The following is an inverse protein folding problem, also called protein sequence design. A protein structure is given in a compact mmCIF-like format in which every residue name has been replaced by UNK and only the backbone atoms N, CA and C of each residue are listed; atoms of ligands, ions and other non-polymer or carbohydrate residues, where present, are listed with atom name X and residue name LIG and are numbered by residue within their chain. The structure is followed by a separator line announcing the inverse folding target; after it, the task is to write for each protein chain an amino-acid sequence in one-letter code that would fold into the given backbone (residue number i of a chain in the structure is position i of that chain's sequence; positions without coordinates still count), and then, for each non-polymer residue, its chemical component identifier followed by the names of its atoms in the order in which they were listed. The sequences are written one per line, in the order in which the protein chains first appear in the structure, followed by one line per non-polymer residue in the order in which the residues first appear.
data_IF_837029320783
#
_entry.id   IF_837029320783
#
_cell.length_a   1.000
_cell.length_b   1.000
_cell.length_c   1.000
_cell.angle_alpha   90.00
_cell.angle_beta   90.00
_cell.angle_gamma   90.00
#
_symmetry.space_group_name_H-M   'P 1'
#
loop_
_entity.id
_entity.type
_entity.pdbx_description
1 polymer ?
#
# COMPACT_ATOMS: atom_id res chain seq x y z
N UNK A 1 8.72 17.56 9.51
CA UNK A 1 8.53 16.32 9.69
C UNK A 1 8.52 15.69 10.40
N UNK A 2 7.57 14.38 9.64
CA UNK A 2 6.92 13.19 10.59
C UNK A 2 7.21 12.12 9.91
N UNK A 3 7.44 11.26 11.23
CA UNK A 3 7.13 9.66 10.92
C UNK A 3 5.49 9.24 11.27
N UNK A 4 5.55 7.80 10.39
CA UNK A 4 4.55 7.40 10.23
C UNK A 4 4.59 5.89 9.98
N UNK A 5 3.59 5.64 11.06
CA UNK A 5 3.69 3.67 10.87
C UNK A 5 1.77 3.66 11.09
N UNK A 6 1.69 1.77 10.56
CA UNK A 6 0.42 1.75 10.90
C UNK A 6 0.33 1.33 12.61
N UNK A 7 -0.65 1.15 13.42
CA UNK A 7 -1.24 1.25 14.62
C UNK A 7 -2.66 0.14 14.89
N UNK A 8 -2.47 -0.85 15.38
CA UNK A 8 -3.91 -1.10 16.10
C UNK A 8 -4.45 -0.55 17.23
N UNK A 9 -5.44 -0.22 17.28
CA UNK A 9 -5.60 0.72 18.21
C UNK A 9 -7.19 -0.70 19.04
N UNK A 10 -6.74 -0.76 20.37
CA UNK A 10 -7.44 -2.31 20.87
C UNK A 10 -8.85 -1.78 20.97
N UNK A 11 -8.99 -0.49 21.76
CA UNK A 11 -10.08 0.52 22.25
C UNK A 11 -11.15 0.78 21.62
N UNK A 12 -10.62 0.81 20.26
CA UNK A 12 -12.17 1.13 18.80
C UNK A 12 -11.72 -0.14 17.89
N UNK A 13 -10.85 -1.39 18.32
CA UNK A 13 -11.18 -2.53 17.56
C UNK A 13 -10.72 -1.70 16.15
N UNK A 14 -9.78 -0.92 15.72
CA UNK A 14 -9.15 -0.49 14.54
C UNK A 14 -7.86 0.04 14.14
N UNK A 15 -7.35 -0.37 12.98
CA UNK A 15 -5.96 0.32 12.59
C UNK A 15 -6.27 2.02 12.06
N UNK A 16 -5.10 2.54 12.57
CA UNK A 16 -4.76 4.13 13.01
C UNK A 16 -3.36 4.28 12.30
N UNK A 17 -3.33 5.25 11.69
CA UNK A 17 -1.98 5.78 11.15
C UNK A 17 -1.41 6.45 12.16
N UNK A 18 -0.12 6.42 12.84
CA UNK A 18 0.16 7.16 13.79
C UNK A 18 1.23 8.30 13.71
N UNK A 19 0.98 8.89 13.75
CA UNK A 19 2.08 10.32 13.19
C UNK A 19 3.05 10.94 14.74
N UNK A 20 4.23 10.90 14.04
CA UNK A 20 5.23 11.28 15.36
C UNK A 20 5.99 12.79 14.66
N UNK A 21 5.27 14.22 14.74
CA UNK A 21 6.19 15.31 14.39
C UNK A 21 7.10 15.48 15.28
N UNK A 22 8.31 15.52 14.83
CA UNK A 22 9.82 15.56 14.93
C UNK A 22 10.08 17.09 15.77
N UNK A 23 9.02 18.02 14.77
CA UNK A 23 9.62 19.34 15.17
C UNK A 23 8.48 19.55 16.40
N UNK A 24 7.07 19.47 15.90
CA UNK A 24 6.40 20.08 17.65
C UNK A 24 6.87 18.54 18.33
N UNK A 25 7.37 17.82 18.11
CA UNK A 25 7.61 16.66 19.33
C UNK A 25 5.87 16.01 20.04
N UNK A 26 5.25 15.95 19.07
CA UNK A 26 3.56 15.40 19.31
C UNK A 26 3.36 14.46 18.80
N UNK A 27 3.10 13.27 19.39
CA UNK A 27 2.12 12.34 18.51
C UNK A 27 0.83 12.74 18.28
N UNK A 28 0.39 12.27 17.08
CA UNK A 28 -1.01 12.42 16.67
C UNK A 28 -1.72 11.04 15.87
N UNK A 29 -2.56 11.18 15.93
CA UNK A 29 -3.33 9.98 14.91
C UNK A 29 -4.24 10.68 13.92
N UNK A 30 -4.26 9.82 12.79
CA UNK A 30 -4.74 10.17 11.66
C UNK A 30 -6.20 8.64 10.97
N UNK A 31 -7.23 8.94 11.28
CA UNK A 31 -7.65 7.92 10.50
C UNK A 31 -7.50 7.30 9.08
N UNK A 32 -7.53 5.81 9.12
CA UNK A 32 -7.09 5.16 7.85
C UNK A 32 -8.49 5.86 6.83
N UNK A 33 -8.45 5.69 5.35
CA UNK A 33 -9.24 6.00 4.88
C UNK A 33 -11.09 5.17 4.82
N UNK A 34 -11.93 6.28 4.87
CA UNK A 34 -12.85 5.10 5.05
C UNK A 34 -13.78 3.83 4.20
N UNK A 35 -12.96 3.74 2.82
CA UNK A 35 -12.97 3.03 2.28
C UNK A 35 -12.60 1.67 2.91
N UNK A 36 -11.64 1.88 3.26
CA UNK A 36 -10.31 0.39 4.20
C UNK A 36 -11.23 -0.40 4.95
N UNK A 37 -12.80 0.66 6.06
CA UNK A 37 -12.76 -0.02 7.18
C UNK A 37 -14.26 -1.34 7.41
N UNK A 38 -13.98 -1.49 5.90
CA UNK A 38 -15.33 -2.66 5.73
C UNK A 38 -14.63 -3.83 5.27
N UNK A 39 -13.21 -4.31 5.09
CA UNK A 39 -12.73 -5.62 4.43
C UNK A 39 -11.74 -6.31 5.33
N UNK A 40 -11.80 -7.30 5.06
CA UNK A 40 -10.47 -8.14 5.53
C UNK A 40 -9.13 -7.77 4.53
N UNK A 41 -8.71 -7.02 4.63
CA UNK A 41 -7.33 -6.01 4.12
C UNK A 41 -5.89 -6.97 4.98
N UNK A 42 -5.41 -6.96 3.42
CA UNK A 42 -3.48 -7.25 4.03
C UNK A 42 -3.26 -5.64 3.30
N UNK A 43 -2.59 -5.10 4.11
CA UNK A 43 -2.32 -3.14 3.70
C UNK A 43 -1.04 -3.05 4.59
N UNK A 44 -0.28 -1.94 4.00
CA UNK A 44 0.75 -1.53 4.97
C UNK A 44 0.65 -0.02 4.15
N UNK A 45 1.60 1.05 4.99
CA UNK A 45 1.80 2.01 4.34
C UNK A 45 3.13 1.96 3.53
N UNK A 46 3.32 2.94 2.80
CA UNK A 46 4.52 3.33 1.78
C UNK A 46 3.98 4.89 1.30
N UNK A 47 5.51 5.20 0.89
CA UNK A 47 5.53 6.07 -0.13
C UNK A 47 5.32 6.13 -1.23
N UNK A 48 4.22 6.42 -2.27
CA UNK A 48 4.72 5.85 -3.25
C UNK A 48 4.63 7.87 -4.24
N UNK A 49 5.98 7.55 -4.93
CA UNK A 49 6.50 8.87 -5.55
C UNK A 49 7.05 9.92 -3.94
N UNK A 50 6.40 11.32 -4.00
CA UNK A 50 6.88 11.57 -2.51
C UNK A 50 5.35 12.23 -1.88
N UNK A 51 4.57 11.16 -2.14
CA UNK A 51 3.06 11.21 -1.33
C UNK A 51 2.87 9.84 -0.15
N UNK A 52 2.47 10.05 1.01
CA UNK A 52 2.07 9.33 2.33
C UNK A 52 0.96 8.46 1.23
N UNK A 53 1.05 6.83 1.37
CA UNK A 53 0.23 6.18 0.55
C UNK A 53 -0.12 4.75 1.28
N UNK A 54 -0.70 4.03 0.59
CA UNK A 54 -0.94 3.11 1.31
C UNK A 54 -1.30 1.41 0.18
N UNK A 55 -0.79 0.64 0.77
CA UNK A 55 -1.18 -0.72 -0.91
C UNK A 55 -2.24 -1.41 0.20
N UNK A 56 -3.07 -1.66 -0.79
CA UNK A 56 -4.16 -2.93 -0.33
C UNK A 56 -4.49 -3.91 -1.13
N UNK A 57 -4.58 -5.36 -0.56
CA UNK A 57 -4.92 -6.05 -1.01
C UNK A 57 -6.53 -6.38 -0.90
N UNK A 58 -7.10 -5.87 -2.12
CA UNK A 58 -8.95 -6.30 -2.19
C UNK A 58 -8.94 -8.08 -2.47
N UNK A 59 -9.06 -8.58 -0.89
CA UNK A 59 -9.25 -9.92 -1.40
C UNK A 59 -10.72 -10.44 -1.66
N UNK A 60 -11.53 -9.79 -1.83
CA UNK A 60 -13.48 -9.49 -2.38
C UNK A 60 -13.18 -9.24 -3.76
N UNK A 61 -12.20 -9.08 -4.19
CA UNK A 61 -12.46 -8.61 -5.87
C UNK A 61 -11.63 -10.03 -6.72
N UNK A 62 -12.71 -9.86 -8.21
CA UNK A 62 -12.39 -11.15 -8.61
C UNK A 62 -12.23 -10.50 -10.25
N UNK A 63 -11.15 -10.34 -10.88
CA UNK A 63 -9.78 -10.56 -10.09
C UNK A 63 -9.42 -10.09 -8.88
N UNK A 64 -8.37 -10.71 -8.58
CA UNK A 64 -7.51 -10.59 -6.74
C UNK A 64 -6.70 -8.79 -7.43
N UNK A 65 -6.92 -7.59 -6.49
CA UNK A 65 -5.92 -6.79 -7.13
C UNK A 65 -5.66 -6.31 -5.37
N UNK A 66 -4.53 -5.93 -6.29
CA UNK A 66 -3.59 -4.72 -5.30
C UNK A 66 -4.24 -3.21 -5.59
N UNK A 67 -4.40 -2.53 -4.76
CA UNK A 67 -4.87 -1.16 -5.06
C UNK A 67 -3.24 -0.23 -3.97
N UNK A 68 -3.45 1.11 -4.66
CA UNK A 68 -2.64 2.02 -4.04
C UNK A 68 -3.40 3.20 -3.83
N UNK A 69 -3.40 3.41 -2.76
CA UNK A 69 -4.14 4.80 -2.17
C UNK A 69 -3.38 5.53 -1.65
N UNK A 70 -2.99 7.09 -2.40
CA UNK A 70 -2.78 8.37 -2.29
C UNK A 70 -3.14 9.54 -1.50
N UNK A 71 -2.74 10.09 -0.31
CA UNK A 71 -2.97 11.46 -0.04
C UNK A 71 -2.56 12.13 -0.36
N UNK A 72 -3.55 13.28 -1.09
CA UNK A 72 -3.34 14.19 -2.16
C UNK A 72 -2.75 15.28 -0.83
N UNK A 73 -3.77 15.69 0.46
CA UNK A 73 -3.71 16.52 1.35
C UNK A 73 -3.48 15.69 2.68
N UNK A 74 -2.08 16.67 2.76
CA UNK A 74 -1.45 15.97 4.11
C UNK A 74 -2.38 16.33 5.12
N UNK A 75 -2.83 15.29 6.35
CA UNK A 75 -3.78 15.45 7.25
C UNK A 75 -5.19 15.87 6.88
N UNK A 76 -5.70 15.43 5.48
CA UNK A 76 -7.10 15.94 5.36
C UNK A 76 -7.29 14.27 4.93
N UNK A 77 -8.36 13.72 5.85
CA UNK A 77 -8.94 12.31 5.45
C UNK A 77 -9.71 12.08 4.83
N UNK A 78 -10.45 12.93 4.14
CA UNK A 78 -11.07 12.80 2.64
C UNK A 78 -10.27 12.73 0.97
N UNK A 79 -8.88 13.48 1.45
CA UNK A 79 -8.06 13.49 0.82
C UNK A 79 -7.57 12.08 0.28
N UNK A 80 -7.59 11.22 0.34
CA UNK A 80 -7.01 10.19 -0.08
C UNK A 80 -8.20 9.47 -1.23
N UNK A 81 -6.71 8.76 -2.61
CA UNK A 81 -7.57 8.73 -3.06
C UNK A 81 -6.95 7.35 -3.67
N UNK A 82 -7.80 6.61 -4.34
CA UNK A 82 -7.26 5.43 -5.25
C UNK A 82 -6.98 5.18 -6.53
N UNK A 83 -5.28 5.29 -6.33
CA UNK A 83 -4.71 6.10 -8.26
C UNK A 83 -4.46 5.13 -8.76
N UNK A 84 -3.87 3.80 -8.50
CA UNK A 84 -3.80 2.56 -8.81
C UNK A 84 -4.11 1.49 -8.32
N UNK A 85 -4.63 0.50 -9.80
CA UNK A 85 -4.86 -1.09 -9.53
C UNK A 85 -4.41 -1.91 -10.37
N UNK A 86 -3.48 -2.87 -9.34
CA UNK A 86 -2.34 -4.05 -9.89
C UNK A 86 -2.97 -5.18 -9.41
N UNK A 87 -3.63 -5.91 -10.57
CA UNK A 87 -4.05 -7.24 -10.74
C UNK A 87 -3.23 -8.31 -10.88
N UNK A 88 -3.60 -9.14 -9.80
CA UNK A 88 -2.38 -10.19 -8.90
C UNK A 88 -2.99 -11.40 -9.18
N UNK A 89 -4.09 -11.92 -9.80
CA UNK A 89 -4.44 -13.20 -10.43
C UNK A 89 -3.38 -13.86 -11.27
N UNK A 90 -2.69 -13.33 -12.15
CA UNK A 90 -1.70 -13.98 -13.13
C UNK A 90 -0.83 -14.78 -11.53
N UNK A 91 -0.15 -14.06 -10.77
CA UNK A 91 0.53 -14.70 -9.60
C UNK A 91 0.17 -15.84 -9.12
N UNK A 92 1.11 -16.54 -8.98
CA UNK A 92 0.38 -17.81 -8.70
C UNK A 92 0.37 -17.79 -7.41
N UNK A 93 1.30 -17.24 -6.31
CA UNK A 93 0.91 -17.12 -4.81
C UNK A 93 -0.24 -16.23 -4.63
N UNK A 94 -1.12 -15.45 -5.21
CA UNK A 94 -1.82 -14.39 -5.50
C UNK A 94 -1.42 -13.13 -4.17
N UNK A 95 -0.47 -12.97 -4.31
CA UNK A 95 -0.01 -12.52 -3.38
C UNK A 95 1.09 -11.51 -3.79
N UNK A 96 1.72 -9.90 -3.24
CA UNK A 96 2.10 -9.09 -4.03
C UNK A 96 2.37 -7.96 -2.73
N UNK A 97 3.98 -7.60 -2.61
CA UNK A 97 4.04 -6.74 -1.70
C UNK A 97 4.79 -5.58 -2.55
N UNK A 98 4.11 -4.30 -2.64
CA UNK A 98 5.12 -3.18 -3.22
C UNK A 98 6.26 -2.93 -2.42
N UNK A 99 7.12 -3.14 -3.08
CA UNK A 99 8.41 -2.55 -2.40
C UNK A 99 8.96 -1.17 -2.92
N UNK A 100 8.95 -0.96 -4.10
CA UNK A 100 9.84 -0.06 -4.55
C UNK A 100 8.91 1.16 -5.79
N UNK A 101 9.05 2.34 -5.77
CA UNK A 101 8.15 3.01 -6.88
C UNK A 101 9.57 3.47 -8.06
N UNK A 102 9.93 3.48 -8.92
CA UNK A 102 11.29 3.94 -9.62
C UNK A 102 10.81 5.08 -10.13
N UNK A 103 11.49 5.82 -10.64
CA UNK A 103 11.31 7.26 -11.33
C UNK A 103 10.73 7.52 -12.52
N UNK A 104 10.97 6.16 -13.05
CA UNK A 104 9.58 6.06 -14.07
C UNK A 104 8.49 5.71 -13.82
N UNK A 105 7.80 5.24 -12.43
CA UNK A 105 6.58 5.81 -12.40
C UNK A 105 6.35 3.86 -12.01
N UNK A 106 7.39 2.85 -12.73
CA UNK A 106 7.57 1.70 -12.16
C UNK A 106 7.48 1.27 -11.12
N UNK A 107 6.61 0.00 -10.58
CA UNK A 107 6.70 -0.21 -9.32
C UNK A 107 7.06 -1.98 -9.12
N UNK A 108 7.87 -2.11 -8.24
CA UNK A 108 8.31 -3.30 -7.81
C UNK A 108 8.04 -3.80 -6.34
N UNK A 109 7.65 -4.87 -6.80
CA UNK A 109 7.27 -5.66 -5.32
C UNK A 109 7.84 -7.27 -5.65
N UNK A 110 7.57 -8.03 -4.58
CA UNK A 110 7.44 -9.17 -4.43
C UNK A 110 6.33 -9.98 -3.93
N UNK A 111 6.56 -11.65 -5.05
CA UNK A 111 5.25 -12.76 -4.43
C UNK A 111 5.12 -13.84 -3.68
N UNK A 112 5.61 -13.17 -2.44
CA UNK A 112 6.26 -14.22 -1.23
C UNK A 112 7.31 -14.42 -1.35
N UNK A 113 8.66 -13.80 -1.64
CA UNK A 113 10.00 -14.05 -1.59
C UNK A 113 10.63 -15.11 -2.35
N UNK A 114 9.58 -15.39 -3.41
CA UNK A 114 9.65 -16.30 -4.56
C UNK A 114 9.73 -15.34 -5.75
N UNK A 115 10.06 -14.55 -5.52
CA UNK A 115 10.66 -14.00 -7.12
C UNK A 115 10.07 -11.86 -7.27
N UNK A 116 10.44 -11.37 -7.92
CA UNK A 116 10.25 -9.92 -8.43
C UNK A 116 9.08 -9.99 -8.96
N UNK A 117 8.33 -8.90 -9.21
CA UNK A 117 7.17 -8.75 -9.50
C UNK A 117 7.13 -7.13 -10.12
N UNK A 118 7.27 -6.73 -11.59
CA UNK A 118 7.15 -5.35 -12.03
C UNK A 118 5.90 -4.95 -12.86
N UNK A 119 5.56 -3.67 -12.50
CA UNK A 119 4.26 -3.17 -13.31
C UNK A 119 4.80 -2.17 -13.54
N UNK A 120 4.10 -0.99 -14.46
CA UNK A 120 4.33 0.22 -14.99
C UNK A 120 3.47 0.77 -14.14
N UNK A 121 3.27 1.99 -14.27
CA UNK A 121 2.79 3.25 -13.95
C UNK A 121 1.09 3.37 -14.60
N UNK A 122 0.85 2.22 -14.74
CA UNK A 122 -0.64 1.99 -15.39
C UNK A 122 -1.70 0.74 -14.95
N UNK A 123 -0.42 0.19 -13.99
CA UNK A 123 -0.80 -1.06 -13.09
C UNK A 123 -0.94 -2.40 -14.41
N UNK A 124 -0.23 -2.23 -15.14
CA UNK A 124 0.07 -3.31 -15.99
C UNK A 124 1.52 -4.16 -15.68
N UNK A 125 1.32 -5.74 -15.63
CA UNK A 125 2.27 -6.52 -15.48
C UNK A 125 3.23 -6.13 -16.46
N UNK A 126 4.48 -5.88 -16.36
CA UNK A 126 5.90 -5.96 -17.41
C UNK A 126 6.63 -7.42 -17.09
N UNK A 127 7.14 -7.85 -16.00
CA UNK A 127 7.90 -8.66 -15.70
C UNK A 127 7.46 -9.47 -14.44
N UNK A 128 7.59 -10.50 -14.48
CA UNK A 128 7.95 -11.61 -13.22
C UNK A 128 8.83 -12.34 -13.28
N UNK A 129 9.94 -12.25 -12.46
CA UNK A 129 10.98 -12.99 -12.17
C UNK A 129 10.75 -14.23 -10.64
N UNK A 130 10.74 -15.93 -10.95
CA UNK A 130 11.57 -16.29 -9.58
C UNK A 130 12.58 -16.20 -9.55
N UNK A 131 13.01 -16.30 -8.18
CA UNK A 131 14.18 -17.06 -7.84
C UNK A 131 13.78 -18.17 -7.97
N UNK A 132 14.87 -18.93 -8.81
CA UNK A 132 14.95 -20.30 -9.20
C UNK A 132 15.64 -21.14 -7.78
N UNK A 133 14.91 -21.92 -7.23
CA UNK A 133 15.71 -22.97 -6.44
C UNK A 133 16.97 -23.79 -7.34
N UNK A 134 17.93 -23.84 -6.49
CA UNK A 134 19.01 -24.08 -7.08
C UNK A 134 18.75 -25.92 -6.20
#
# INVERSE_FOLDING_TARGET
MAIHWLAFRHDLSMDVIVVFDLMERKLLEMPLPNALRRYTLYYDLWVFGEFLSLWVKNCDNNPLTVEIWVMNEYTVHSSWTKTLVLPIDFIPTEYFLPLHSTKSGDIIGTNDARGLVKYNDKGQLLEHQFYSDE
#
